data_IF_017552149511
#
_entry.id   IF_017552149511
#
_cell.length_a   1.000
_cell.length_b   1.000
_cell.length_c   1.000
_cell.angle_alpha   90.00
_cell.angle_beta   90.00
_cell.angle_gamma   90.00
#
_symmetry.space_group_name_H-M   'P 1'
#
loop_
_entity.id
_entity.type
_entity.pdbx_description
1 polymer ?
#
# COMPACT_ATOMS: atom_id res chain seq x y z
N UNK A 1 11.36 -25.52 18.43
CA UNK A 1 12.75 -25.59 17.79
C UNK A 1 12.07 -26.42 15.95
N UNK A 2 12.31 -25.70 14.90
CA UNK A 2 12.78 -25.71 13.38
C UNK A 2 13.02 -24.37 13.47
N UNK A 3 14.80 -24.40 13.10
CA UNK A 3 15.50 -23.38 12.91
C UNK A 3 15.91 -23.67 11.02
N UNK A 4 15.76 -22.68 10.40
CA UNK A 4 16.09 -22.94 9.07
C UNK A 4 16.02 -21.89 8.33
N UNK A 5 16.72 -20.86 7.82
CA UNK A 5 18.16 -20.72 7.51
C UNK A 5 18.24 -19.28 6.94
N UNK A 6 19.31 -18.71 7.01
CA UNK A 6 19.91 -17.52 7.10
C UNK A 6 19.18 -16.13 7.68
N UNK A 7 19.94 -15.08 8.93
CA UNK A 7 19.99 -14.03 8.93
C UNK A 7 18.35 -13.42 9.36
N UNK A 8 17.38 -13.86 9.25
CA UNK A 8 15.45 -13.23 9.05
C UNK A 8 15.17 -13.35 9.97
N UNK A 9 14.86 -12.25 10.60
CA UNK A 9 14.00 -12.16 12.08
C UNK A 9 12.92 -11.56 11.49
N UNK A 10 11.92 -12.38 11.96
CA UNK A 10 10.05 -12.04 11.30
C UNK A 10 9.87 -10.77 12.40
N UNK A 11 9.37 -10.01 11.66
CA UNK A 11 8.86 -8.68 12.47
C UNK A 11 7.33 -8.43 12.66
N UNK A 12 6.76 -9.24 11.20
CA UNK A 12 5.06 -9.20 11.63
C UNK A 12 4.75 -10.96 11.45
N UNK A 13 4.24 -11.38 12.12
CA UNK A 13 3.45 -12.79 11.55
C UNK A 13 2.65 -13.00 10.89
N UNK A 14 2.04 -13.83 10.04
CA UNK A 14 0.88 -14.25 9.49
C UNK A 14 -0.38 -14.03 9.99
N UNK A 15 -0.51 -13.95 10.76
CA UNK A 15 -1.38 -14.54 11.98
C UNK A 15 -1.73 -12.55 12.41
N UNK A 16 -0.98 -11.70 12.47
CA UNK A 16 -0.53 -10.28 13.37
C UNK A 16 -1.49 -9.60 12.11
N UNK A 17 -0.54 -9.84 10.85
CA UNK A 17 -1.05 -9.19 10.00
C UNK A 17 -2.52 -9.73 8.94
N UNK A 18 -2.82 -10.68 9.25
CA UNK A 18 -4.41 -10.86 8.98
C UNK A 18 -5.43 -10.09 9.95
N UNK A 19 -4.94 -10.21 11.39
CA UNK A 19 -6.11 -9.73 12.14
C UNK A 19 -5.69 -8.24 11.81
N UNK A 20 -4.79 -7.23 11.65
CA UNK A 20 -4.77 -6.35 11.50
C UNK A 20 -5.11 -5.67 10.11
N UNK A 21 -5.14 -6.33 8.76
CA UNK A 21 -5.95 -6.12 7.76
C UNK A 21 -7.85 -6.09 7.95
N UNK A 22 -7.73 -7.29 8.48
CA UNK A 22 -9.35 -6.97 9.10
C UNK A 22 -9.91 -5.81 9.99
N UNK A 23 -8.81 -5.44 10.78
CA UNK A 23 -9.10 -4.29 11.80
C UNK A 23 -9.48 -3.26 10.42
N UNK A 24 -8.44 -3.11 9.85
CA UNK A 24 -8.48 -1.77 8.84
C UNK A 24 -9.23 -2.00 7.58
N UNK A 25 -9.66 -3.13 7.07
CA UNK A 25 -11.00 -3.49 6.74
C UNK A 25 -12.67 -2.77 7.34
N UNK A 26 -12.67 -2.96 8.56
CA UNK A 26 -13.78 -2.44 9.20
C UNK A 26 -13.79 -1.27 9.91
N UNK A 27 -12.40 -0.61 10.00
CA UNK A 27 -12.40 0.78 9.59
C UNK A 27 -12.39 1.80 8.26
N UNK A 28 -11.95 0.70 7.53
CA UNK A 28 -12.35 1.89 5.72
C UNK A 28 -13.99 1.40 5.76
N UNK A 29 -14.61 -0.02 6.33
CA UNK A 29 -16.29 0.50 6.06
C UNK A 29 -16.74 0.96 6.81
N UNK A 30 -16.57 1.46 7.77
CA UNK A 30 -16.95 2.23 8.81
C UNK A 30 -17.08 3.78 7.99
N UNK A 31 -15.86 3.98 7.32
CA UNK A 31 -15.49 5.62 6.27
C UNK A 31 -16.33 5.49 5.50
N UNK A 32 -16.64 4.72 4.35
CA UNK A 32 -17.76 4.69 3.69
C UNK A 32 -18.48 4.28 3.37
N UNK A 33 -19.40 4.99 2.32
CA UNK A 33 -21.22 4.65 1.88
C UNK A 33 -21.44 4.23 0.57
N UNK A 34 -22.26 3.41 -0.32
CA UNK A 34 -22.40 2.58 -1.15
C UNK A 34 -22.12 4.37 -2.27
N UNK A 35 -22.95 5.38 -1.50
CA UNK A 35 -23.04 6.47 -2.42
C UNK A 35 -21.31 6.90 -2.81
N UNK A 36 -20.69 6.97 -1.76
CA UNK A 36 -19.45 6.85 -2.44
C UNK A 36 -18.98 6.28 -3.50
N UNK A 37 -19.41 5.00 -4.08
CA UNK A 37 -18.94 4.24 -4.89
C UNK A 37 -17.58 4.11 -5.01
N UNK A 38 -17.49 3.61 -4.33
CA UNK A 38 -15.92 3.22 -3.84
C UNK A 38 -15.06 2.26 -4.84
N UNK A 39 -13.88 3.29 -5.31
CA UNK A 39 -12.98 2.61 -5.92
C UNK A 39 -11.14 2.47 -5.03
N UNK A 40 -10.73 1.21 -4.87
CA UNK A 40 -10.18 0.91 -4.30
C UNK A 40 -8.66 0.17 -5.65
N UNK A 41 -7.61 1.34 -5.01
CA UNK A 41 -6.45 1.38 -6.43
C UNK A 41 -4.93 0.42 -5.56
N UNK A 42 -4.80 -0.52 -5.70
CA UNK A 42 -3.53 -1.08 -5.57
C UNK A 42 -2.42 -0.77 -6.17
N UNK A 43 -1.12 0.00 -5.61
CA UNK A 43 -0.21 0.32 -6.45
C UNK A 43 1.15 -0.72 -5.89
N UNK A 44 1.26 -1.59 -7.81
CA UNK A 44 1.86 -2.72 -8.10
C UNK A 44 3.55 -2.03 -8.10
N UNK A 45 4.32 -3.04 -7.64
CA UNK A 45 3.80 -4.54 -7.16
C UNK A 45 3.37 -5.16 -6.00
N UNK A 46 4.15 -4.14 -4.98
CA UNK A 46 4.23 -4.52 -3.88
C UNK A 46 2.88 -4.69 -2.96
N UNK A 47 2.07 -3.75 -3.04
CA UNK A 47 0.91 -4.14 -2.59
C UNK A 47 -0.19 -4.99 -2.57
N UNK A 48 0.12 -5.79 -3.55
CA UNK A 48 -1.13 -6.73 -4.07
C UNK A 48 -1.78 -7.82 -3.27
N UNK A 49 -0.81 -8.59 -2.24
CA UNK A 49 -1.09 -9.01 -1.54
C UNK A 49 -2.01 -8.27 -0.23
N UNK A 50 -1.20 -7.02 0.28
CA UNK A 50 -1.88 -6.24 1.05
C UNK A 50 -3.54 -5.98 0.38
N UNK A 51 -3.77 -5.68 -0.36
CA UNK A 51 -5.04 -5.00 -1.59
C UNK A 51 -5.80 -6.28 -1.45
N UNK A 52 -5.42 -7.66 -1.96
CA UNK A 52 -6.00 -8.55 -1.94
C UNK A 52 -6.96 -9.18 -0.85
N UNK A 53 -5.73 -9.36 0.35
CA UNK A 53 -6.43 -9.47 1.72
C UNK A 53 -7.36 -8.38 2.05
N UNK A 54 -7.32 -7.28 2.29
CA UNK A 54 -7.81 -5.68 3.13
C UNK A 54 -9.42 -5.96 1.67
N UNK A 55 -9.51 -5.73 0.62
CA UNK A 55 -10.50 -5.79 -0.17
C UNK A 55 -11.54 -6.82 -0.10
N UNK A 56 -11.31 -7.91 0.35
CA UNK A 56 -11.61 -9.03 1.18
C UNK A 56 -12.36 -8.57 2.29
N UNK A 57 -11.97 -7.95 3.33
CA UNK A 57 -12.19 -7.40 4.55
C UNK A 57 -13.06 -5.91 4.62
N UNK A 58 -13.11 -5.38 3.47
CA UNK A 58 -14.31 -4.27 2.85
C UNK A 58 -14.92 -4.57 2.96
N UNK A 59 -16.65 -4.28 3.84
CA UNK A 59 -18.23 -4.64 3.70
C UNK A 59 -19.26 -4.05 2.61
N UNK A 60 -18.57 -2.28 2.70
CA UNK A 60 -18.95 -1.56 1.70
C UNK A 60 -18.37 -2.12 0.22
N UNK A 61 -19.52 -2.05 -0.77
CA UNK A 61 -19.77 -2.52 -2.25
C UNK A 61 -18.22 -1.71 -2.93
N UNK A 62 -17.22 -2.02 -3.92
CA UNK A 62 -16.26 -1.06 -4.64
C UNK A 62 -15.96 -2.19 -5.91
N UNK A 63 -15.37 -1.36 -6.61
CA UNK A 63 -14.24 -1.74 -7.81
C UNK A 63 -12.78 -1.34 -7.59
N UNK A 64 -11.95 -2.32 -8.34
CA UNK A 64 -10.55 -2.97 -7.72
C UNK A 64 -9.78 -2.39 -8.95
N UNK A 65 -9.40 -1.23 -9.01
CA UNK A 65 -8.20 -1.16 -9.83
C UNK A 65 -6.92 -1.30 -9.33
N UNK A 66 -5.57 -0.87 -10.91
CA UNK A 66 -4.18 -1.25 -10.31
C UNK A 66 -3.53 0.26 -11.02
N UNK A 67 -2.19 0.77 -10.26
CA UNK A 67 -1.67 1.38 -10.54
C UNK A 67 -0.06 0.97 -10.69
N UNK A 68 0.47 1.58 -12.13
CA UNK A 68 2.21 1.00 -11.63
C UNK A 68 2.58 2.72 -11.68
N UNK A 69 3.56 2.50 -10.48
CA UNK A 69 4.03 3.74 -10.34
C UNK A 69 5.80 3.27 -10.46
N UNK A 70 6.57 3.98 -11.57
CA UNK A 70 8.08 3.66 -11.36
C UNK A 70 8.90 5.02 -11.40
N UNK A 71 9.77 4.43 -10.39
CA UNK A 71 10.87 5.45 -10.05
C UNK A 71 11.90 5.88 -11.29
N UNK A 72 12.28 7.10 -11.65
CA UNK A 72 13.33 7.09 -12.44
C UNK A 72 14.60 6.61 -12.59
N UNK A 73 15.18 6.06 -13.00
CA UNK A 73 16.44 5.49 -13.28
C UNK A 73 17.46 3.98 -12.19
N UNK A 74 18.24 3.45 -13.21
CA UNK A 74 19.01 2.34 -12.51
C UNK A 74 20.15 2.47 -11.54
N UNK A 75 20.04 3.64 -11.01
CA UNK A 75 20.74 4.80 -10.29
C UNK A 75 20.15 4.44 -8.89
N UNK A 76 20.85 4.13 -8.16
CA UNK A 76 20.58 4.11 -6.40
C UNK A 76 20.67 5.58 -5.99
N UNK A 77 20.11 6.64 -6.53
CA UNK A 77 19.73 8.40 -6.50
C UNK A 77 18.16 8.33 -6.71
N UNK A 78 17.56 7.92 -5.81
CA UNK A 78 15.97 8.78 -5.90
C UNK A 78 15.97 10.18 -7.10
N UNK A 79 16.08 10.12 -8.01
CA UNK A 79 15.66 11.43 -9.38
C UNK A 79 14.73 12.18 -8.42
N UNK A 80 13.64 12.09 -7.98
CA UNK A 80 12.55 12.70 -7.35
C UNK A 80 11.57 12.88 -8.34
N UNK A 81 11.80 12.05 -9.52
CA UNK A 81 10.96 12.25 -10.72
C UNK A 81 10.14 10.72 -10.96
N UNK A 82 9.01 10.49 -10.48
CA UNK A 82 8.03 9.20 -10.60
C UNK A 82 7.32 9.17 -11.36
N UNK A 83 7.65 8.68 -12.54
CA UNK A 83 6.80 8.27 -13.90
C UNK A 83 5.33 6.85 -13.75
N UNK A 84 4.26 7.53 -13.77
CA UNK A 84 3.24 6.83 -14.01
C UNK A 84 2.63 6.03 -15.47
N UNK A 85 3.17 4.84 -15.19
CA UNK A 85 2.78 3.83 -16.41
C UNK A 85 1.85 3.86 -17.04
N UNK A 86 0.60 4.02 -16.10
CA UNK A 86 -0.84 3.60 -16.43
C UNK A 86 -1.69 4.71 -15.39
N UNK A 87 -2.93 5.48 -16.24
CA UNK A 87 -3.85 5.95 -15.06
C UNK A 87 -4.79 5.07 -14.81
N UNK A 88 -5.46 5.20 -14.35
CA UNK A 88 -6.44 4.04 -13.35
C UNK A 88 -7.53 4.42 -15.08
N UNK A 89 -7.61 2.74 -15.13
CA UNK A 89 -8.52 2.65 -16.29
C UNK A 89 -10.48 2.60 -15.73
N UNK A 90 -10.40 2.64 -14.18
CA UNK A 90 -11.51 2.75 -13.80
C UNK A 90 -11.95 4.32 -13.65
N UNK A 91 -13.34 4.72 -14.18
CA UNK A 91 -13.67 5.84 -14.14
C UNK A 91 -13.96 6.34 -12.55
N UNK A 92 -12.96 7.12 -12.27
CA UNK A 92 -12.77 7.86 -10.74
C UNK A 92 -14.10 8.88 -10.65
N UNK A 93 -14.49 9.17 -11.57
CA UNK A 93 -14.92 11.15 -11.52
C UNK A 93 -16.11 11.03 -10.75
N UNK A 94 -16.37 11.84 -9.83
CA UNK A 94 -17.49 11.67 -8.55
C UNK A 94 -17.71 10.96 -7.74
N UNK A 95 -16.51 9.98 -7.14
CA UNK A 95 -15.95 8.69 -6.88
C UNK A 95 -14.95 8.87 -5.67
N UNK A 96 -15.34 8.04 -4.61
CA UNK A 96 -14.39 8.35 -3.56
C UNK A 96 -13.30 6.84 -4.14
N UNK A 97 -11.94 7.63 -4.04
CA UNK A 97 -10.80 6.53 -4.60
C UNK A 97 -9.50 6.56 -2.99
N UNK A 98 -9.81 5.18 -2.64
CA UNK A 98 -9.38 4.64 -1.65
C UNK A 98 -7.37 4.16 -2.55
N UNK A 99 -6.40 5.07 -2.05
CA UNK A 99 -4.85 4.32 -2.56
C UNK A 99 -4.32 3.33 -1.77
N UNK A 100 -3.82 1.58 -2.01
CA UNK A 100 -3.33 1.12 -1.41
C UNK A 100 -2.01 0.56 -1.58
N UNK A 101 -0.90 0.75 -0.79
CA UNK A 101 0.31 1.01 -0.80
C UNK A 101 0.42 -0.73 0.33
N UNK A 102 1.97 -0.78 0.39
CA UNK A 102 2.38 -1.37 0.84
C UNK A 102 3.36 -1.15 2.05
N UNK A 103 4.47 0.31 1.55
CA UNK A 103 4.98 0.93 2.77
C UNK A 103 5.28 2.25 2.14
N UNK A 104 4.88 3.18 2.59
CA UNK A 104 5.56 4.48 3.01
C UNK A 104 6.99 4.78 3.77
N UNK A 105 7.27 5.40 2.99
CA UNK A 105 9.08 5.93 2.85
C UNK A 105 9.03 7.45 3.20
N UNK A 106 9.28 8.20 2.51
CA UNK A 106 8.98 9.56 2.16
C UNK A 106 7.67 9.85 1.76
N UNK A 107 7.36 9.11 1.04
CA UNK A 107 5.57 9.84 0.87
C UNK A 107 5.91 10.16 -0.59
N UNK A 108 6.61 10.14 -1.07
CA UNK A 108 6.86 10.71 -2.94
C UNK A 108 6.24 10.38 -4.14
N UNK A 109 5.68 9.14 -3.97
CA UNK A 109 4.76 8.44 -4.49
C UNK A 109 3.52 9.03 -4.62
N UNK A 110 3.13 8.82 -3.40
CA UNK A 110 1.73 9.32 -2.75
C UNK A 110 1.49 10.81 -3.04
N UNK A 111 2.47 11.85 -2.55
CA UNK A 111 2.44 13.14 -2.72
C UNK A 111 2.04 13.22 -4.74
N UNK A 112 2.33 12.89 -5.78
CA UNK A 112 1.95 12.90 -6.78
C UNK A 112 0.93 11.57 -7.14
N UNK A 113 0.60 11.06 -7.13
CA UNK A 113 -0.53 10.05 -7.04
C UNK A 113 -1.77 10.35 -6.75
N UNK A 114 -1.71 11.03 -5.51
CA UNK A 114 -3.12 12.13 -4.82
C UNK A 114 -3.66 13.31 -5.67
N UNK A 115 -2.93 13.93 -5.89
CA UNK A 115 -3.38 15.03 -6.96
C UNK A 115 -3.54 14.57 -7.96
N UNK A 116 -3.13 13.65 -8.77
CA UNK A 116 -3.49 13.22 -10.06
C UNK A 116 -4.52 12.49 -10.06
N UNK A 117 -4.92 11.92 -9.61
CA UNK A 117 -5.88 11.14 -9.00
C UNK A 117 -7.38 11.75 -8.49
N UNK A 118 -7.02 12.94 -7.89
CA UNK A 118 -8.00 14.60 -7.79
C UNK A 118 -7.99 15.10 -8.83
N UNK A 119 -7.03 15.20 -9.50
CA UNK A 119 -7.30 16.06 -10.98
C UNK A 119 -8.39 15.02 -12.11
N UNK A 120 -8.10 13.94 -11.95
CA UNK A 120 -9.51 13.49 -12.62
C UNK A 120 -11.01 13.27 -11.98
N UNK A 121 -10.63 14.17 -11.27
CA UNK A 121 -12.09 14.14 -10.69
C UNK A 121 -12.94 13.59 -9.70
N UNK A 122 -11.82 12.49 -8.78
CA UNK A 122 -12.53 12.45 -7.93
C UNK A 122 -13.22 13.06 -6.67
N UNK A 123 -14.59 12.95 -6.00
CA UNK A 123 -15.10 13.64 -4.97
C UNK A 123 -14.13 13.30 -3.79
N UNK A 124 -12.86 12.25 -3.09
CA UNK A 124 -12.36 11.96 -2.23
C UNK A 124 -11.32 11.08 -2.92
N UNK A 125 -10.10 11.53 -2.23
CA UNK A 125 -8.59 10.54 -2.09
C UNK A 125 -8.43 10.14 -0.92
N UNK A 126 -8.17 9.22 -0.26
CA UNK A 126 -7.74 8.50 0.99
C UNK A 126 -6.36 7.70 0.77
N UNK A 127 -5.47 7.48 1.25
CA UNK A 127 -4.60 6.56 1.71
C UNK A 127 -4.62 5.98 2.73
N UNK A 128 -4.26 4.36 2.21
CA UNK A 128 -3.52 3.01 3.26
C UNK A 128 -2.77 2.71 3.35
N UNK A 129 -2.14 2.45 4.06
CA UNK A 129 -0.36 1.89 3.62
C UNK A 129 -0.66 0.63 4.48
N UNK A 130 0.09 -0.82 4.34
CA UNK A 130 0.30 -1.69 5.19
C UNK A 130 1.68 -0.82 5.90
N UNK A 131 2.50 -0.71 5.40
CA UNK A 131 4.05 0.21 6.31
C UNK A 131 4.08 1.12 6.33
N UNK A 132 4.44 2.27 7.67
CA UNK A 132 5.23 3.38 7.29
C UNK A 132 6.22 3.64 8.37
N UNK A 133 7.51 4.20 7.40
CA UNK A 133 8.29 4.45 8.59
C UNK A 133 8.76 5.64 8.95
N UNK A 134 7.75 6.28 9.09
CA UNK A 134 7.79 7.67 9.26
C UNK A 134 9.22 8.70 9.12
N UNK A 135 10.05 8.44 8.07
CA UNK A 135 11.18 8.65 8.08
C UNK A 135 11.93 10.65 8.41
N UNK A 136 10.45 10.88 7.90
CA UNK A 136 10.15 12.86 8.95
C UNK A 136 9.32 13.18 9.07
N UNK A 137 9.64 14.31 9.84
CA UNK A 137 8.09 14.84 10.14
C UNK A 137 6.68 15.53 9.01
N UNK A 138 8.32 15.61 7.73
CA UNK A 138 6.94 15.81 6.29
C UNK A 138 6.53 14.90 5.64
N UNK A 139 6.76 13.55 6.01
CA UNK A 139 6.33 12.03 5.73
C UNK A 139 4.85 11.90 5.06
N UNK A 140 4.07 12.30 3.81
CA UNK A 140 2.60 11.64 4.08
C UNK A 140 2.22 10.95 5.00
N UNK A 141 1.13 11.53 5.89
CA UNK A 141 0.68 10.24 6.66
C UNK A 141 -0.65 10.12 6.04
N UNK A 142 -1.00 8.58 5.92
CA UNK A 142 -1.76 7.79 5.29
C UNK A 142 -3.18 8.61 6.38
N UNK A 143 -4.26 8.27 6.08
CA UNK A 143 -5.59 8.37 6.73
C UNK A 143 -5.67 6.84 7.39
N UNK A 144 -4.91 5.53 6.87
CA UNK A 144 -5.06 4.35 7.63
C UNK A 144 -3.40 3.88 7.60
N UNK A 145 -2.50 2.72 8.97
CA UNK A 145 -1.41 2.69 8.96
C UNK A 145 -1.76 1.34 9.23
N UNK A 146 -1.18 -0.22 8.55
CA UNK A 146 -1.20 -1.35 9.38
C UNK A 146 0.02 -0.98 10.34
N UNK A 147 1.51 -1.10 10.26
CA UNK A 147 2.28 -0.63 10.75
C UNK A 147 3.13 0.07 11.07
N UNK A 148 3.93 0.57 11.97
CA UNK A 148 4.66 1.70 11.93
C UNK A 148 6.33 0.41 11.69
N UNK A 149 6.97 0.24 10.62
CA UNK A 149 8.20 -0.06 9.80
C UNK A 149 9.56 0.24 10.68
N UNK A 150 9.68 -1.09 11.49
CA UNK A 150 11.43 -0.31 11.77
C UNK A 150 12.46 -0.11 10.95
N UNK A 151 13.42 0.59 11.16
CA UNK A 151 14.54 0.98 10.30
C UNK A 151 15.37 -0.30 9.66
N UNK A 152 15.15 -1.60 9.66
CA UNK A 152 15.43 -2.82 8.90
C UNK A 152 14.87 -2.33 7.36
N UNK A 153 15.83 -3.42 6.64
CA UNK A 153 15.11 -3.72 5.58
C UNK A 153 13.99 -5.05 5.50
N UNK A 154 12.91 -4.65 4.74
CA UNK A 154 12.03 -5.79 4.92
C UNK A 154 11.50 -6.30 3.76
N UNK A 155 10.89 -7.65 4.14
CA UNK A 155 10.49 -8.83 2.49
C UNK A 155 9.40 -9.19 3.40
N UNK A 156 8.70 -10.00 2.01
CA UNK A 156 7.82 -10.91 2.56
C UNK A 156 6.02 -9.79 2.43
N UNK A 157 5.76 -10.82 2.40
CA UNK A 157 3.74 -10.19 2.27
C UNK A 157 3.98 -9.07 1.01
N UNK A 158 4.44 -9.51 0.24
CA UNK A 158 4.37 -8.75 -0.62
C UNK A 158 5.70 -7.54 -1.27
N UNK A 159 6.57 -7.31 -0.38
CA UNK A 159 7.37 -6.82 -0.23
C UNK A 159 8.82 -7.46 -0.77
N UNK A 160 9.85 -6.98 -1.55
CA UNK A 160 11.00 -7.46 -2.16
C UNK A 160 12.16 -6.98 -1.83
N UNK A 161 13.42 -8.31 -1.99
CA UNK A 161 14.72 -7.72 -2.07
C UNK A 161 14.85 -8.26 -3.37
N UNK A 162 15.27 -7.56 -4.33
CA UNK A 162 15.82 -8.15 -5.71
C UNK A 162 14.87 -9.08 -6.75
N UNK A 163 13.37 -8.50 -6.43
CA UNK A 163 11.72 -9.76 -7.11
C UNK A 163 12.34 -10.69 -6.13
N UNK A 164 12.99 -11.01 -5.51
CA UNK A 164 12.62 -12.65 -4.21
C UNK A 164 11.71 -11.75 -3.11
N UNK A 165 11.17 -13.26 -2.14
CA UNK A 165 10.43 -12.80 -0.62
C UNK A 165 9.33 -12.05 -0.82
N UNK A 166 8.54 -12.12 -1.87
CA UNK A 166 6.84 -11.42 -1.87
C UNK A 166 6.02 -12.30 -1.33
N UNK A 167 6.50 -13.79 -1.51
CA UNK A 167 5.55 -14.66 -1.59
C UNK A 167 5.31 -15.55 -0.29
N UNK A 168 6.66 -14.83 1.15
CA UNK A 168 6.42 -15.03 2.21
C UNK A 168 5.23 -14.66 2.81
N UNK A 169 4.38 -15.32 3.76
CA UNK A 169 2.89 -14.99 4.17
C UNK A 169 3.24 -14.02 5.43
N UNK A 170 4.28 -14.12 6.33
CA UNK A 170 4.84 -12.80 7.01
C UNK A 170 5.48 -11.58 6.75
N UNK A 171 6.09 -10.48 7.35
CA UNK A 171 7.32 -9.62 7.02
C UNK A 171 7.96 -9.80 8.12
N UNK A 172 9.81 -10.18 7.75
CA UNK A 172 10.92 -10.58 7.55
C UNK A 172 11.96 -9.33 7.70
N UNK A 173 12.34 -9.07 8.57
CA UNK A 173 13.81 -8.14 8.62
C UNK A 173 15.08 -8.89 7.93
N UNK A 174 15.99 -8.46 7.04
CA UNK A 174 17.01 -8.88 6.46
C UNK A 174 18.06 -7.98 6.41
#
# INVERSE_FOLDING_TARGET
MTGDRAGHEIVYSEETISTRVRELGSEVSDAYSEEDRLVVIGVLKGSFLFLADLVRAIAVPHEIDFLIASSYGDAMVSSGQVEFRCDPRTDVKGRAVLLVEDVIDSGMTMSKLVPRIESLGASRVDVISLLHKRVSAESLEPRWVGFDAPKSFLVGYGLDHAEAFRHLPYIASI
#
